data_IF_873385341269
#
_entry.id   IF_873385341269
#
_cell.length_a   1.000
_cell.length_b   1.000
_cell.length_c   1.000
_cell.angle_alpha   90.00
_cell.angle_beta   90.00
_cell.angle_gamma   90.00
#
_symmetry.space_group_name_H-M   'P 1'
#
loop_
_entity.id
_entity.type
_entity.pdbx_description
1 polymer ?
#
# COMPACT_ATOMS: atom_id res chain seq x y z
N UNK A 1 5.39 7.85 -78.79
CA UNK A 1 4.79 8.95 -78.08
C UNK A 1 4.82 8.02 -76.58
N UNK A 2 5.55 7.69 -76.00
CA UNK A 2 5.08 7.12 -74.15
C UNK A 2 4.88 7.96 -73.15
N UNK A 3 4.32 8.15 -72.48
CA UNK A 3 4.09 9.50 -71.58
C UNK A 3 4.98 8.69 -70.39
N UNK A 4 5.72 8.64 -69.53
CA UNK A 4 6.44 8.13 -67.85
C UNK A 4 5.48 9.24 -66.95
N UNK A 5 4.79 8.17 -66.49
CA UNK A 5 4.22 8.92 -64.87
C UNK A 5 5.66 8.62 -64.22
N UNK A 6 5.75 10.17 -63.56
CA UNK A 6 6.53 10.22 -62.87
C UNK A 6 5.65 9.72 -60.90
N UNK A 7 5.89 8.99 -60.40
CA UNK A 7 5.13 8.84 -59.55
C UNK A 7 6.26 9.73 -58.29
N UNK A 8 6.28 10.45 -57.61
CA UNK A 8 6.72 11.35 -56.63
C UNK A 8 6.04 10.91 -55.45
N UNK A 9 6.61 10.01 -54.61
CA UNK A 9 6.90 9.15 -53.37
C UNK A 9 7.28 10.45 -51.81
N UNK A 10 5.52 10.79 -51.64
CA UNK A 10 5.82 11.80 -50.40
C UNK A 10 5.97 11.49 -49.54
N UNK A 11 7.42 11.42 -48.75
CA UNK A 11 7.11 10.81 -47.38
C UNK A 11 6.97 11.75 -46.58
N UNK A 12 5.59 10.97 -45.23
CA UNK A 12 5.07 12.36 -44.50
C UNK A 12 5.58 11.32 -43.11
N UNK A 13 6.52 12.42 -42.85
CA UNK A 13 6.88 12.21 -41.34
C UNK A 13 5.88 12.87 -40.55
N UNK A 14 5.12 11.24 -40.30
CA UNK A 14 4.49 11.02 -38.78
C UNK A 14 5.33 12.09 -37.41
N UNK A 15 5.41 13.34 -37.50
CA UNK A 15 5.55 13.61 -35.67
C UNK A 15 4.48 13.64 -35.13
N UNK A 16 5.19 12.47 -34.05
CA UNK A 16 4.59 11.63 -32.88
C UNK A 16 4.87 12.80 -32.29
N UNK A 17 3.50 13.47 -31.83
CA UNK A 17 3.21 14.78 -30.94
C UNK A 17 3.27 13.75 -29.43
N UNK A 18 4.36 13.71 -28.66
CA UNK A 18 4.43 13.86 -27.52
C UNK A 18 3.70 14.48 -26.75
N UNK A 19 2.72 14.39 -26.14
CA UNK A 19 1.59 14.39 -25.47
C UNK A 19 2.45 14.52 -24.07
N UNK A 20 3.25 16.52 -23.63
CA UNK A 20 3.62 16.27 -22.67
C UNK A 20 2.13 16.46 -21.65
N UNK A 21 2.28 15.72 -20.63
CA UNK A 21 0.98 15.29 -19.61
C UNK A 21 1.86 16.34 -18.84
N UNK A 22 1.50 17.91 -18.92
CA UNK A 22 1.44 18.40 -17.75
C UNK A 22 0.47 18.55 -16.55
N UNK A 23 1.32 18.11 -15.55
CA UNK A 23 0.52 17.96 -14.06
C UNK A 23 -0.74 18.72 -13.65
N UNK A 24 -2.02 18.33 -13.38
CA UNK A 24 -2.72 19.38 -12.87
C UNK A 24 -2.22 19.49 -11.62
N UNK A 25 -2.51 21.14 -11.54
CA UNK A 25 -2.35 22.32 -10.29
C UNK A 25 -3.31 22.15 -9.11
N UNK A 26 -2.97 21.90 -8.29
CA UNK A 26 -4.08 21.65 -6.88
C UNK A 26 -3.95 22.93 -6.06
N UNK A 27 -4.96 23.77 -5.31
CA UNK A 27 -4.95 25.05 -5.19
C UNK A 27 -6.32 24.66 -4.37
N UNK A 28 -6.11 25.84 -2.91
CA UNK A 28 -7.05 25.78 -2.44
C UNK A 28 -8.09 26.54 -2.46
N UNK A 29 -9.44 26.67 -2.08
CA UNK A 29 -10.81 28.06 -2.06
C UNK A 29 -11.13 27.77 -0.93
N UNK A 30 -11.26 29.01 -0.32
CA UNK A 30 -11.94 28.91 1.53
C UNK A 30 -13.21 29.30 1.10
N UNK A 31 -14.06 29.24 0.05
CA UNK A 31 -15.44 28.98 -0.17
C UNK A 31 -16.38 27.79 -0.39
N UNK A 32 -17.08 27.34 0.92
CA UNK A 32 -17.81 26.51 1.24
C UNK A 32 -19.02 26.38 0.28
N UNK A 33 -19.13 26.25 -1.17
CA UNK A 33 -20.48 25.68 -1.25
C UNK A 33 -20.37 24.58 -2.49
N UNK A 34 -21.08 23.24 -2.27
CA UNK A 34 -21.75 22.40 -2.68
C UNK A 34 -21.69 21.34 -1.22
N UNK A 35 -22.76 20.05 -0.96
CA UNK A 35 -22.80 19.57 -0.21
C UNK A 35 -21.65 18.46 -0.89
N UNK A 36 -21.93 17.75 -1.58
CA UNK A 36 -21.30 16.76 -2.61
C UNK A 36 -20.03 16.60 -3.00
N UNK A 37 -19.77 17.92 -3.89
CA UNK A 37 -18.64 18.23 -5.03
C UNK A 37 -17.21 18.88 -3.74
N UNK A 38 -16.34 18.37 -4.27
CA UNK A 38 -15.04 18.70 -3.34
C UNK A 38 -14.16 19.45 -4.39
N UNK A 39 -14.11 18.93 -5.83
CA UNK A 39 -13.09 19.66 -6.15
C UNK A 39 -13.77 20.54 -7.63
N UNK A 40 -13.34 21.63 -7.99
CA UNK A 40 -13.93 22.52 -9.28
C UNK A 40 -12.77 22.45 -10.24
N UNK A 41 -12.99 22.38 -11.28
CA UNK A 41 -12.35 22.57 -12.62
C UNK A 41 -12.31 23.48 -13.06
N UNK A 42 -10.98 24.74 -13.22
CA UNK A 42 -10.74 25.75 -14.02
C UNK A 42 -9.69 26.06 -14.84
N UNK A 43 -9.80 25.35 -16.07
CA UNK A 43 -8.59 25.00 -16.54
C UNK A 43 -8.10 23.99 -16.23
N UNK A 44 -6.52 23.80 -16.10
CA UNK A 44 -5.71 22.88 -16.04
C UNK A 44 -5.64 22.67 -14.13
N UNK A 45 -6.20 23.57 -13.24
CA UNK A 45 -6.62 24.04 -12.06
C UNK A 45 -7.81 23.06 -11.44
N UNK A 46 -7.47 22.44 -10.15
CA UNK A 46 -8.48 22.14 -9.38
C UNK A 46 -8.26 22.35 -8.65
N UNK A 47 -9.68 23.72 -7.92
CA UNK A 47 -9.86 24.05 -6.97
C UNK A 47 -10.29 22.91 -5.61
N UNK A 48 -9.70 22.49 -4.66
CA UNK A 48 -10.34 21.73 -3.77
C UNK A 48 -10.81 22.29 -2.41
N UNK A 49 -11.64 21.69 -2.09
CA UNK A 49 -12.93 22.18 -0.68
C UNK A 49 -12.59 21.12 0.37
N UNK A 50 -12.90 21.50 1.55
CA UNK A 50 -13.39 20.18 2.55
C UNK A 50 -14.86 19.50 2.37
N UNK A 51 -14.41 18.14 2.81
CA UNK A 51 -15.98 17.38 2.82
C UNK A 51 -16.51 17.21 4.28
N UNK A 52 -17.94 17.23 4.12
CA UNK A 52 -18.10 16.65 5.43
C UNK A 52 -17.72 15.88 6.33
N UNK A 53 -17.87 15.82 7.40
CA UNK A 53 -16.95 14.99 8.72
C UNK A 53 -17.34 13.23 8.01
N UNK A 54 -16.47 12.71 8.20
CA UNK A 54 -15.99 11.14 7.80
C UNK A 54 -16.14 10.99 6.15
N UNK A 55 -16.00 11.90 5.54
CA UNK A 55 -15.81 11.67 3.97
C UNK A 55 -14.67 12.12 3.81
N UNK A 56 -13.71 11.98 2.56
CA UNK A 56 -12.70 12.39 2.23
C UNK A 56 -13.16 12.35 0.47
N UNK A 57 -12.43 13.89 0.00
CA UNK A 57 -12.21 14.28 -1.13
C UNK A 57 -11.44 13.12 -2.61
N UNK A 58 -12.49 13.00 -3.34
CA UNK A 58 -11.97 12.18 -4.28
C UNK A 58 -11.57 13.51 -5.35
N UNK A 59 -10.25 13.61 -6.11
CA UNK A 59 -10.58 14.78 -7.12
C UNK A 59 -10.77 14.43 -8.45
N UNK A 60 -10.53 12.61 -8.65
CA UNK A 60 -10.70 12.19 -10.09
C UNK A 60 -12.27 12.31 -10.29
N UNK A 61 -13.06 12.14 -9.21
CA UNK A 61 -14.84 11.96 -9.60
C UNK A 61 -15.45 13.55 -8.85
N UNK A 62 -14.71 14.25 -8.44
CA UNK A 62 -14.79 15.15 -7.68
C UNK A 62 -15.38 15.59 -6.56
N UNK A 63 -15.66 14.53 -5.91
CA UNK A 63 -17.06 14.11 -4.88
C UNK A 63 -16.16 13.67 -3.85
N UNK A 64 -17.08 14.11 -2.28
CA UNK A 64 -17.12 13.91 -0.89
C UNK A 64 -17.38 12.27 -1.00
N UNK A 65 -16.56 11.17 -0.80
CA UNK A 65 -17.12 9.55 -0.83
C UNK A 65 -16.71 9.45 0.76
N UNK A 66 -17.75 8.50 1.17
CA UNK A 66 -17.30 7.85 2.35
C UNK A 66 -17.00 6.95 1.97
N UNK A 67 -15.65 6.30 2.86
CA UNK A 67 -15.84 4.65 3.39
C UNK A 67 -16.73 4.26 2.91
N UNK A 68 -16.72 2.57 1.90
CA UNK A 68 -17.19 1.69 2.47
C UNK A 68 -17.12 0.55 3.74
N UNK A 69 -18.29 0.35 4.22
CA UNK A 69 -18.51 -0.45 5.19
C UNK A 69 -17.98 -2.15 4.34
N UNK A 70 -16.68 -2.67 5.13
CA UNK A 70 -16.83 -3.94 4.65
C UNK A 70 -16.99 -5.05 5.29
N UNK A 71 -17.34 -6.16 5.25
CA UNK A 71 -18.04 -7.00 6.44
C UNK A 71 -16.62 -7.54 7.04
N UNK A 72 -16.10 -7.91 8.22
CA UNK A 72 -15.18 -8.35 9.16
C UNK A 72 -15.01 -10.08 8.79
N UNK A 73 -13.86 -10.12 8.83
CA UNK A 73 -13.70 -11.99 8.63
C UNK A 73 -13.49 -12.89 9.65
N UNK A 74 -13.54 -13.36 9.32
CA UNK A 74 -13.16 -14.68 10.87
C UNK A 74 -11.67 -14.43 11.55
N UNK A 75 -12.15 -13.97 12.77
CA UNK A 75 -10.87 -13.88 13.63
C UNK A 75 -10.74 -12.15 13.80
N UNK A 76 -11.26 -11.22 13.22
CA UNK A 76 -11.77 -10.11 13.32
C UNK A 76 -12.71 -9.69 14.62
N UNK A 77 -12.52 -8.44 15.66
CA UNK A 77 -13.01 -8.59 16.77
C UNK A 77 -14.37 -7.95 16.10
N UNK A 78 -15.32 -8.08 16.76
CA UNK A 78 -16.95 -7.50 16.28
C UNK A 78 -17.48 -7.14 17.66
N UNK A 79 -18.60 -6.27 17.39
CA UNK A 79 -19.52 -5.41 18.77
C UNK A 79 -20.72 -6.52 17.90
N UNK A 80 -21.00 -7.22 16.90
CA UNK A 80 -22.43 -7.52 16.76
C UNK A 80 -22.18 -8.42 15.26
N UNK A 81 -23.70 -9.45 15.39
CA UNK A 81 -23.37 -10.15 14.06
C UNK A 81 -23.14 -9.66 12.37
N UNK A 82 -23.95 -8.38 12.24
CA UNK A 82 -23.82 -7.30 11.06
C UNK A 82 -23.00 -7.02 10.63
N UNK A 83 -22.27 -7.58 11.53
CA UNK A 83 -20.50 -6.61 11.06
C UNK A 83 -19.80 -8.06 10.37
N UNK A 84 -20.01 -9.19 10.89
CA UNK A 84 -19.19 -10.48 10.17
C UNK A 84 -19.49 -10.62 9.00
N UNK A 85 -18.51 -11.69 8.12
CA UNK A 85 -19.25 -11.94 7.30
C UNK A 85 -19.84 -13.34 8.11
N UNK A 86 -20.01 -13.81 8.92
CA UNK A 86 -20.65 -15.32 9.78
C UNK A 86 -21.49 -14.56 10.99
N UNK A 87 -20.84 -15.36 11.89
CA UNK A 87 -21.10 -14.78 13.56
C UNK A 87 -20.57 -14.06 14.40
N UNK A 88 -21.00 -13.83 15.16
CA UNK A 88 -20.04 -12.29 16.04
C UNK A 88 -20.26 -13.44 17.59
N UNK A 89 -19.65 -14.29 17.46
CA UNK A 89 -19.35 -14.72 19.21
C UNK A 89 -18.54 -14.66 20.08
N UNK A 90 -18.52 -14.29 21.30
CA UNK A 90 -17.91 -13.60 22.22
C UNK A 90 -16.75 -12.79 21.62
N UNK A 91 -17.39 -11.71 21.05
CA UNK A 91 -16.99 -10.65 20.60
C UNK A 91 -15.72 -10.86 19.19
N UNK A 92 -15.65 -12.15 18.61
CA UNK A 92 -15.13 -12.20 17.50
C UNK A 92 -15.96 -12.64 16.65
N UNK A 93 -15.55 -12.54 15.11
CA UNK A 93 -16.29 -13.21 14.16
C UNK A 93 -15.89 -14.74 13.69
N UNK A 94 -16.69 -15.56 14.09
CA UNK A 94 -15.95 -17.24 13.94
C UNK A 94 -16.79 -17.17 12.56
N UNK A 95 -15.84 -18.03 11.98
CA UNK A 95 -15.81 -19.13 10.89
C UNK A 95 -16.20 -20.45 10.76
N UNK A 96 -16.58 -21.45 9.63
CA UNK A 96 -16.94 -22.93 10.03
C UNK A 96 -15.80 -23.42 10.74
N UNK A 97 -16.20 -24.17 11.77
CA UNK A 97 -15.43 -24.83 12.78
C UNK A 97 -15.04 -26.52 11.67
N UNK A 98 -14.31 -27.03 12.54
CA UNK A 98 -13.30 -27.84 12.32
C UNK A 98 -14.73 -29.03 11.61
N UNK A 99 -13.91 -29.91 10.58
CA UNK A 99 -14.52 -31.05 9.65
C UNK A 99 -16.25 -29.93 8.96
N UNK A 100 -16.45 -28.69 9.17
CA UNK A 100 -17.43 -28.56 8.44
C UNK A 100 -16.71 -28.02 7.15
N UNK A 101 -18.13 -28.05 5.98
CA UNK A 101 -17.78 -28.00 4.75
C UNK A 101 -17.72 -26.48 4.56
N UNK A 102 -16.75 -26.69 3.70
CA UNK A 102 -16.12 -25.38 3.10
C UNK A 102 -15.82 -25.37 1.53
N UNK A 103 -15.62 -24.35 0.87
CA UNK A 103 -15.57 -23.49 -0.32
C UNK A 103 -14.12 -22.96 -0.93
N UNK A 104 -14.20 -22.22 0.28
CA UNK A 104 -12.99 -21.08 0.49
C UNK A 104 -12.15 -21.54 1.82
N UNK A 105 -10.82 -20.77 2.10
CA UNK A 105 -10.24 -20.53 3.45
C UNK A 105 -10.29 -19.17 4.28
N UNK A 106 -11.66 -18.69 3.45
CA UNK A 106 -12.36 -17.21 3.65
C UNK A 106 -12.96 -17.65 4.87
N UNK A 107 -13.58 -19.13 4.89
CA UNK A 107 -15.09 -19.81 5.30
C UNK A 107 -14.79 -20.07 6.90
N UNK A 108 -13.69 -20.67 7.06
CA UNK A 108 -12.88 -21.53 7.91
C UNK A 108 -12.63 -20.31 8.79
N UNK A 109 -12.37 -21.32 10.11
CA UNK A 109 -12.32 -20.19 11.53
C UNK A 109 -10.99 -19.83 11.91
N UNK A 110 -10.50 -19.20 12.43
CA UNK A 110 -9.11 -18.12 12.02
C UNK A 110 -8.05 -19.19 12.36
N UNK A 111 -7.72 -20.49 12.95
CA UNK A 111 -6.84 -21.12 12.99
C UNK A 111 -6.80 -22.85 11.78
N UNK A 112 -8.00 -22.36 11.04
CA UNK A 112 -8.51 -23.68 10.21
C UNK A 112 -7.95 -23.07 8.74
N UNK A 113 -8.10 -23.81 7.76
CA UNK A 113 -7.91 -23.86 6.45
C UNK A 113 -8.78 -24.63 5.55
N UNK A 114 -9.32 -24.44 4.29
CA UNK A 114 -10.42 -25.15 3.48
C UNK A 114 -9.32 -26.28 2.89
N UNK A 115 -9.54 -27.71 2.93
CA UNK A 115 -8.98 -28.45 2.63
C UNK A 115 -9.77 -29.74 2.24
N UNK A 116 -9.59 -29.87 1.07
CA UNK A 116 -10.80 -30.97 0.51
C UNK A 116 -12.38 -30.37 0.78
N UNK A 117 -12.49 -29.53 0.55
CA UNK A 117 -13.73 -28.92 1.00
C UNK A 117 -14.01 -29.10 1.98
N UNK A 118 -13.39 -29.15 3.03
CA UNK A 118 -13.45 -29.31 4.92
C UNK A 118 -12.72 -28.57 5.13
N UNK A 119 -13.25 -27.83 6.31
CA UNK A 119 -12.33 -26.58 7.35
C UNK A 119 -11.43 -28.03 8.02
N UNK A 120 -9.83 -27.75 8.01
CA UNK A 120 -8.89 -28.60 8.71
C UNK A 120 -7.87 -27.53 9.51
N UNK A 121 -7.57 -27.95 10.62
CA UNK A 121 -6.15 -27.62 11.19
C UNK A 121 -4.90 -26.91 10.36
N UNK A 122 -4.65 -25.91 10.31
CA UNK A 122 -3.11 -25.82 9.70
C UNK A 122 -2.51 -26.53 9.87
N UNK A 123 -1.21 -26.60 8.86
CA UNK A 123 -0.17 -27.98 9.08
C UNK A 123 0.81 -27.80 9.93
N UNK A 124 1.69 -28.45 10.77
CA UNK A 124 2.24 -28.13 11.57
C UNK A 124 3.99 -27.53 11.32
N UNK A 125 4.73 -27.20 11.99
CA UNK A 125 6.28 -26.83 11.67
C UNK A 125 6.67 -27.99 10.90
N UNK A 126 7.50 -27.87 9.69
CA UNK A 126 7.98 -28.69 8.66
C UNK A 126 7.10 -29.81 7.95
N UNK A 127 6.00 -29.75 8.35
CA UNK A 127 4.82 -31.00 7.61
C UNK A 127 4.67 -30.25 6.56
N UNK A 128 4.86 -30.96 5.28
CA UNK A 128 4.82 -31.03 3.30
C UNK A 128 3.40 -30.08 3.37
N UNK A 129 3.67 -28.85 2.75
CA UNK A 129 3.06 -27.78 2.34
C UNK A 129 2.93 -27.42 0.68
N UNK A 130 1.80 -26.82 0.43
CA UNK A 130 2.12 -26.63 -1.42
C UNK A 130 1.42 -25.24 -1.28
N UNK A 131 0.57 -24.55 -0.15
CA UNK A 131 0.39 -22.89 -0.26
C UNK A 131 0.78 -22.17 1.38
N UNK A 132 0.52 -20.72 0.71
CA UNK A 132 1.24 -20.28 2.25
C UNK A 132 -0.10 -20.99 3.72
N UNK A 133 -1.32 -20.37 2.90
CA UNK A 133 -2.50 -20.70 4.30
C UNK A 133 -2.45 -22.06 4.51
N UNK A 134 -1.80 -23.02 3.86
CA UNK A 134 -1.58 -24.53 4.71
C UNK A 134 -0.88 -24.11 5.76
N UNK A 135 -0.03 -23.41 6.08
CA UNK A 135 1.05 -23.12 6.98
C UNK A 135 0.23 -22.27 8.07
N UNK A 136 0.68 -22.25 9.30
CA UNK A 136 0.61 -21.29 10.74
C UNK A 136 0.82 -20.02 10.01
N UNK A 137 -0.22 -18.86 10.42
CA UNK A 137 -0.14 -17.47 9.86
C UNK A 137 1.24 -16.57 10.17
N UNK A 138 1.97 -17.28 11.16
CA UNK A 138 3.36 -16.49 11.28
C UNK A 138 4.64 -17.35 9.83
N UNK A 139 4.33 -18.34 9.24
CA UNK A 139 4.71 -19.14 8.11
C UNK A 139 4.34 -19.10 7.15
N UNK A 140 5.21 -19.12 5.93
CA UNK A 140 4.70 -19.56 4.55
C UNK A 140 5.37 -21.10 4.42
N UNK A 141 4.75 -21.23 3.02
CA UNK A 141 5.05 -22.40 2.08
C UNK A 141 6.64 -22.25 1.07
N UNK A 142 7.68 -22.89 1.74
CA UNK A 142 8.82 -22.66 1.20
C UNK A 142 9.38 -24.11 1.15
N UNK A 143 9.87 -24.02 -0.61
CA UNK A 143 10.20 -25.89 -0.37
C UNK A 143 9.49 -26.62 -0.44
N UNK A 144 8.03 -26.51 -0.32
CA UNK A 144 7.65 -27.73 0.18
C UNK A 144 7.48 -27.50 2.12
N UNK A 145 8.12 -27.00 2.72
CA UNK A 145 7.71 -26.58 4.40
C UNK A 145 7.30 -25.61 4.88
N UNK A 146 6.73 -25.67 5.92
CA UNK A 146 6.50 -24.35 6.68
C UNK A 146 7.60 -23.73 7.12
N UNK A 147 7.90 -21.96 6.42
CA UNK A 147 8.91 -21.99 6.71
C UNK A 147 8.62 -20.18 7.58
N UNK A 148 9.45 -19.79 8.67
CA UNK A 148 9.39 -18.38 9.10
C UNK A 148 9.16 -17.03 8.11
N UNK A 149 8.06 -16.39 8.07
CA UNK A 149 8.33 -15.29 7.44
C UNK A 149 9.56 -14.80 7.67
N UNK A 150 10.23 -13.70 6.67
CA UNK A 150 11.58 -12.72 7.03
C UNK A 150 12.45 -13.82 7.92
N UNK A 151 12.89 -14.66 7.17
CA UNK A 151 13.83 -15.59 7.66
C UNK A 151 15.09 -15.83 6.58
N UNK A 152 14.57 -15.96 5.30
CA UNK A 152 15.34 -16.36 4.08
C UNK A 152 16.59 -15.24 3.59
N UNK A 153 17.95 -15.71 3.55
CA UNK A 153 18.84 -15.12 3.58
C UNK A 153 18.79 -14.22 2.26
N UNK A 154 19.81 -13.27 2.68
CA UNK A 154 20.85 -12.82 1.21
C UNK A 154 21.23 -13.69 0.28
N UNK A 155 20.72 -13.41 -0.92
CA UNK A 155 21.54 -14.93 -1.98
C UNK A 155 20.36 -15.50 -2.07
N UNK A 156 19.55 -16.02 -1.26
CA UNK A 156 18.24 -17.22 -1.11
C UNK A 156 16.99 -16.95 -2.55
N UNK A 157 16.24 -17.65 -3.53
CA UNK A 157 15.22 -18.09 -3.87
C UNK A 157 14.04 -18.09 -3.33
N UNK A 158 12.90 -16.62 -4.08
CA UNK A 158 11.81 -16.57 -3.70
C UNK A 158 10.53 -16.90 -4.98
N UNK A 159 9.90 -16.98 -4.78
CA UNK A 159 8.45 -16.88 -5.79
C UNK A 159 7.69 -15.50 -5.71
N UNK A 160 8.02 -14.53 -4.84
CA UNK A 160 7.69 -12.88 -5.41
C UNK A 160 8.51 -11.96 -4.98
N UNK A 161 8.83 -11.29 -5.68
CA UNK A 161 9.65 -9.68 -5.88
C UNK A 161 8.46 -8.96 -6.43
N UNK A 162 8.11 -8.24 -5.01
CA UNK A 162 6.87 -7.35 -5.87
C UNK A 162 7.44 -5.40 -5.31
N UNK A 163 7.89 -4.59 -6.07
CA UNK A 163 8.74 -3.55 -5.92
C UNK A 163 9.68 -3.48 -4.85
N UNK A 164 10.52 -4.39 -5.22
CA UNK A 164 11.42 -4.62 -4.57
C UNK A 164 11.59 -5.18 -2.92
N UNK A 165 10.39 -5.75 -2.28
CA UNK A 165 9.97 -6.15 -1.41
C UNK A 165 9.49 -7.36 -1.24
N UNK A 166 10.21 -8.54 -0.44
CA UNK A 166 9.14 -9.53 -0.11
C UNK A 166 9.24 -10.01 1.52
N UNK A 167 8.39 -10.52 1.94
CA UNK A 167 8.16 -10.82 3.00
C UNK A 167 8.83 -11.95 3.82
N UNK A 168 9.09 -12.86 2.68
CA UNK A 168 10.38 -14.29 2.88
C UNK A 168 11.54 -14.06 3.13
N UNK A 169 12.15 -12.81 2.89
CA UNK A 169 13.45 -12.11 2.57
C UNK A 169 13.22 -11.64 4.12
N UNK A 170 15.04 -12.20 4.98
CA UNK A 170 15.03 -11.34 6.83
C UNK A 170 15.24 -10.05 6.26
N UNK A 171 15.35 -9.56 5.48
CA UNK A 171 15.60 -7.69 5.63
C UNK A 171 14.74 -7.65 4.89
N UNK A 172 13.37 -8.31 4.24
CA UNK A 172 12.31 -7.65 4.10
C UNK A 172 12.40 -6.96 2.41
N UNK A 173 13.57 -7.15 1.65
CA UNK A 173 14.22 -6.85 0.40
C UNK A 173 14.31 -8.24 -0.67
N UNK A 174 14.22 -7.81 -1.76
CA UNK A 174 14.72 -8.79 -3.05
C UNK A 174 14.71 -8.14 -4.55
N UNK A 175 15.77 -8.80 -5.06
CA UNK A 175 16.07 -8.43 -6.35
C UNK A 175 15.97 -9.29 -7.22
N UNK A 176 15.61 -9.11 -8.26
CA UNK A 176 15.93 -10.52 -9.23
C UNK A 176 15.38 -12.17 -9.01
N UNK A 177 13.99 -12.06 -7.97
CA UNK A 177 13.39 -13.34 -7.30
C UNK A 177 14.70 -13.57 -6.37
N UNK A 178 15.74 -13.07 -5.99
CA UNK A 178 16.60 -13.61 -4.90
C UNK A 178 16.33 -12.70 -3.71
N UNK A 179 16.77 -12.80 -2.43
CA UNK A 179 16.44 -12.17 -1.49
C UNK A 179 17.81 -11.17 -1.34
N UNK A 180 17.72 -10.00 -0.89
CA UNK A 180 18.88 -8.90 -0.50
C UNK A 180 19.23 -8.62 0.83
N UNK A 181 20.54 -7.91 0.94
CA UNK A 181 20.30 -7.36 2.39
C UNK A 181 19.88 -6.04 2.16
N UNK A 182 19.44 -5.51 3.90
CA UNK A 182 18.93 -3.78 3.90
C UNK A 182 19.59 -3.14 3.32
N UNK A 183 19.15 -2.67 2.19
CA UNK A 183 19.78 -1.06 1.57
C UNK A 183 19.12 0.00 2.58
N UNK A 184 20.04 0.73 2.74
CA UNK A 184 19.08 2.16 3.36
C UNK A 184 20.07 3.27 2.80
N UNK A 185 19.11 4.03 2.27
CA UNK A 185 20.02 5.36 1.83
C UNK A 185 19.86 6.48 2.95
N UNK A 186 20.96 6.94 3.19
CA UNK A 186 20.89 7.91 4.25
C UNK A 186 19.78 9.14 3.97
N UNK A 187 19.64 9.82 2.73
CA UNK A 187 18.87 11.11 2.52
C UNK A 187 17.53 10.93 1.56
N UNK A 188 16.85 11.28 2.00
CA UNK A 188 15.47 11.12 1.25
C UNK A 188 15.70 12.50 0.84
N UNK A 189 15.50 12.61 -1.10
CA UNK A 189 15.40 13.58 -2.02
C UNK A 189 14.32 13.90 -2.37
N UNK A 190 13.71 14.71 -2.23
CA UNK A 190 12.87 15.50 -3.31
C UNK A 190 13.01 15.61 -4.37
N UNK A 191 12.37 14.13 -5.25
CA UNK A 191 13.24 13.84 -6.78
C UNK A 191 11.92 14.25 -7.24
N UNK A 192 11.77 15.68 -8.04
CA UNK A 192 11.11 15.72 -9.41
C UNK A 192 11.82 15.36 -10.58
N UNK A 193 10.72 14.76 -11.41
CA UNK A 193 11.16 13.50 -12.22
C UNK A 193 10.06 14.88 -13.43
N UNK A 194 10.65 14.63 -14.90
CA UNK A 194 10.38 14.81 -15.96
C UNK A 194 10.05 13.78 -16.93
N UNK A 195 10.76 12.40 -16.67
CA UNK A 195 10.27 11.57 -16.98
C UNK A 195 9.40 10.62 -16.50
N UNK A 196 9.17 9.51 -17.19
CA UNK A 196 7.83 8.47 -16.93
C UNK A 196 8.36 7.55 -15.64
N UNK A 197 9.89 7.68 -15.78
CA UNK A 197 10.21 6.46 -14.40
C UNK A 197 11.08 7.34 -14.24
N UNK A 198 12.08 6.96 -12.42
CA UNK A 198 12.55 7.09 -11.76
C UNK A 198 13.91 5.90 -11.83
N UNK A 199 15.13 6.52 -11.64
CA UNK A 199 16.25 5.65 -11.56
C UNK A 199 16.79 5.25 -10.27
N UNK A 200 17.22 4.23 -8.87
CA UNK A 200 18.12 4.27 -8.05
C UNK A 200 19.21 3.61 -8.55
N UNK A 201 20.39 3.85 -8.07
CA UNK A 201 21.50 2.74 -8.06
C UNK A 201 22.33 2.52 -7.11
N UNK A 202 22.18 1.41 -6.67
CA UNK A 202 22.93 1.43 -5.64
C UNK A 202 23.66 -0.33 -6.26
N UNK A 203 24.99 -0.21 -6.18
CA UNK A 203 26.30 -0.69 -6.87
C UNK A 203 25.90 -1.10 -8.20
N UNK A 204 25.60 -2.64 -8.40
CA UNK A 204 24.95 -3.40 -9.57
C UNK A 204 23.72 -2.99 -9.75
N UNK A 205 22.98 -2.66 -8.73
CA UNK A 205 21.84 -2.85 -8.98
C UNK A 205 20.82 -1.95 -9.03
N UNK A 206 20.52 -2.00 -10.29
CA UNK A 206 18.74 -1.04 -10.55
C UNK A 206 17.64 -0.63 -10.07
N UNK A 207 17.21 0.43 -9.24
CA UNK A 207 15.65 0.29 -9.11
C UNK A 207 14.78 1.33 -9.73
N UNK A 208 13.64 0.73 -10.44
CA UNK A 208 13.15 1.51 -11.27
C UNK A 208 11.44 1.80 -10.45
N UNK A 209 10.98 3.08 -10.43
CA UNK A 209 9.87 3.43 -9.88
C UNK A 209 9.38 4.18 -10.66
N UNK A 210 7.96 4.53 -10.55
CA UNK A 210 7.10 5.49 -11.49
C UNK A 210 7.30 6.86 -11.15
N UNK A 211 7.21 7.69 -11.93
CA UNK A 211 7.26 9.05 -11.78
C UNK A 211 5.59 9.43 -12.00
N UNK A 212 4.82 9.91 -11.06
CA UNK A 212 3.71 10.55 -10.60
C UNK A 212 3.43 11.78 -10.40
N UNK A 213 2.02 12.47 -10.96
CA UNK A 213 2.23 13.58 -10.30
C UNK A 213 1.70 13.99 -9.32
N UNK A 214 2.06 15.49 -8.42
CA UNK A 214 1.91 15.20 -7.27
C UNK A 214 0.32 16.64 -7.27
N UNK A 215 0.02 16.64 -5.31
CA UNK A 215 -1.10 17.67 -5.29
C UNK A 215 -0.41 18.94 -5.39
N UNK A 216 0.63 19.35 -5.71
CA UNK A 216 1.30 20.41 -5.68
C UNK A 216 -0.03 21.96 -6.68
N UNK A 217 0.52 23.30 -5.88
CA UNK A 217 0.50 24.22 -6.66
C UNK A 217 0.40 24.50 -7.54
N UNK A 218 1.87 23.62 -7.73
CA UNK A 218 2.74 23.88 -9.11
C UNK A 218 2.45 22.77 -10.70
N UNK A 219 1.58 22.31 -10.70
CA UNK A 219 1.60 20.77 -10.80
C UNK A 219 2.92 20.31 -11.23
N UNK A 220 3.88 19.69 -10.20
CA UNK A 220 5.21 19.08 -10.41
C UNK A 220 4.84 17.26 -10.18
N UNK A 221 5.76 16.68 -10.86
CA UNK A 221 5.42 15.32 -10.70
C UNK A 221 6.84 14.71 -9.74
N UNK A 222 6.82 14.09 -9.70
CA UNK A 222 7.47 13.63 -8.05
C UNK A 222 8.03 12.19 -8.57
N UNK A 223 8.79 10.78 -8.13
CA UNK A 223 9.04 9.78 -8.11
C UNK A 223 8.33 8.99 -6.47
N UNK A 224 7.69 8.23 -7.29
CA UNK A 224 7.06 6.95 -5.63
C UNK A 224 8.02 6.85 -5.50
N UNK A 225 7.79 6.12 -3.90
CA UNK A 225 8.83 5.63 -3.01
C UNK A 225 8.78 4.47 -3.23
N UNK A 226 10.82 4.29 -3.47
CA UNK A 226 11.56 3.20 -3.69
C UNK A 226 11.66 2.15 -2.09
N UNK A 227 12.26 1.00 -2.25
CA UNK A 227 12.19 0.06 -1.19
C UNK A 227 13.34 0.67 -0.19
N UNK A 228 14.43 1.00 -0.79
CA UNK A 228 15.36 1.57 -0.01
C UNK A 228 14.82 2.91 0.84
N UNK A 229 13.99 3.64 0.83
CA UNK A 229 13.28 4.32 1.21
C UNK A 229 13.65 4.26 2.61
N UNK A 230 13.63 5.36 3.64
CA UNK A 230 13.62 5.12 4.92
C UNK A 230 12.15 4.79 5.72
N UNK A 231 11.39 5.50 5.04
CA UNK A 231 9.80 5.32 5.13
C UNK A 231 9.21 3.95 4.95
N UNK A 232 9.98 2.96 3.65
CA UNK A 232 9.49 1.67 3.61
C UNK A 232 10.03 1.05 4.56
N UNK A 233 11.45 1.41 5.06
CA UNK A 233 12.16 0.41 5.83
C UNK A 233 11.53 0.61 7.24
N UNK A 234 11.32 1.45 7.64
CA UNK A 234 10.18 1.20 8.89
C UNK A 234 8.96 0.79 8.98
N UNK A 235 8.29 0.83 7.71
CA UNK A 235 7.38 -0.27 7.49
C UNK A 235 7.26 -1.49 7.49
N UNK A 236 8.70 -1.82 6.87
CA UNK A 236 8.93 -3.59 7.02
C UNK A 236 9.14 -3.96 8.33
N UNK A 237 9.69 -3.08 8.79
CA UNK A 237 10.24 -3.21 10.93
C UNK A 237 8.62 -3.81 11.53
N UNK A 238 7.52 -2.86 11.18
CA UNK A 238 6.01 -2.75 11.95
C UNK A 238 5.95 -4.22 11.42
N UNK A 239 6.07 -4.65 9.66
CA UNK A 239 5.06 -5.82 9.38
C UNK A 239 5.98 -6.99 9.86
N UNK A 240 7.66 -7.07 10.36
CA UNK A 240 7.98 -8.25 10.53
C UNK A 240 7.77 -7.78 12.27
N UNK A 241 7.64 -7.07 13.18
CA UNK A 241 6.82 -7.21 14.60
C UNK A 241 5.62 -7.82 14.92
N UNK A 242 4.78 -7.52 13.61
CA UNK A 242 3.41 -7.87 13.78
C UNK A 242 3.72 -9.39 13.16
N UNK A 243 4.09 -10.06 12.30
CA UNK A 243 4.43 -11.24 12.24
C UNK A 243 4.93 -12.12 13.18
N UNK A 244 5.83 -11.81 14.01
CA UNK A 244 5.97 -12.60 15.44
C UNK A 244 5.62 -12.10 16.62
N UNK A 245 4.40 -11.88 16.10
CA UNK A 245 3.22 -11.34 17.31
C UNK A 245 2.91 -12.82 17.76
N UNK A 246 2.27 -13.06 18.90
CA UNK A 246 1.31 -13.84 18.56
C UNK A 246 -0.49 -13.57 18.75
N UNK A 247 -0.52 -11.84 18.38
CA UNK A 247 -1.92 -12.15 18.05
C UNK A 247 -2.46 -12.51 16.65
N UNK A 248 -1.03 -12.22 15.72
CA UNK A 248 -1.41 -12.61 14.09
C UNK A 248 -2.71 -14.12 13.98
N UNK A 249 -1.76 -14.99 15.09
CA UNK A 249 -2.89 -16.78 14.82
C UNK A 249 -4.29 -16.06 15.28
N UNK A 250 -4.85 -15.26 15.51
CA UNK A 250 -5.89 -14.65 15.76
C UNK A 250 -6.79 -14.59 14.35
N UNK A 251 -5.99 -14.12 13.32
CA UNK A 251 -6.76 -13.80 11.82
C UNK A 251 -6.81 -14.82 11.30
N UNK A 252 -8.13 -14.82 10.26
CA UNK A 252 -8.30 -15.44 8.91
C UNK A 252 -6.35 -15.64 8.65
N UNK A 253 -6.35 -16.95 7.97
CA UNK A 253 -5.25 -17.24 6.68
C UNK A 253 -5.33 -16.44 6.01
N UNK A 254 -5.90 -15.96 5.10
CA UNK A 254 -5.61 -15.00 3.91
C UNK A 254 -6.02 -14.01 4.22
N UNK A 255 -6.10 -13.06 5.80
CA UNK A 255 -6.10 -12.25 6.11
C UNK A 255 -4.94 -11.66 7.43
N UNK A 256 -4.31 -12.24 7.42
CA UNK A 256 -2.71 -12.14 8.32
C UNK A 256 -2.12 -11.05 7.91
N UNK A 257 -2.31 -10.60 6.72
CA UNK A 257 -1.41 -9.12 6.38
C UNK A 257 -2.18 -8.18 6.05
N UNK A 258 -3.99 -7.96 6.30
CA UNK A 258 -4.67 -7.18 6.29
C UNK A 258 -4.75 -6.64 7.42
N UNK A 259 -5.29 -4.93 7.02
CA UNK A 259 -4.61 -4.08 8.02
C UNK A 259 -5.89 -4.04 9.08
N UNK A 260 -7.46 -4.89 8.69
CA UNK A 260 -8.21 -4.89 9.62
C UNK A 260 -8.24 -5.87 10.72
N UNK A 261 -7.20 -6.76 10.76
CA UNK A 261 -6.62 -7.81 11.59
C UNK A 261 -5.46 -7.19 12.40
N UNK A 262 -4.73 -6.24 11.87
CA UNK A 262 -3.69 -5.76 12.84
C UNK A 262 -4.23 -5.01 13.92
N UNK A 263 -5.79 -4.19 13.22
CA UNK A 263 -6.36 -3.10 13.76
C UNK A 263 -7.17 -3.87 15.50
N UNK A 264 -7.64 -4.92 15.15
CA UNK A 264 -8.24 -5.61 16.19
C UNK A 264 -7.04 -6.24 17.18
N UNK A 265 -5.95 -6.82 17.14
CA UNK A 265 -5.65 -7.12 18.11
C UNK A 265 -4.77 -6.39 18.40
N UNK A 266 -3.82 -5.25 17.50
CA UNK A 266 -2.62 -4.67 18.22
C UNK A 266 -3.23 -3.30 17.60
N UNK A 267 -3.69 -2.15 18.36
CA UNK A 267 -4.53 -1.14 17.47
C UNK A 267 -3.23 -0.10 17.42
N UNK A 268 -2.27 -0.11 18.38
CA UNK A 268 -1.06 0.65 17.86
C UNK A 268 -0.35 0.27 16.83
N UNK A 269 0.15 -0.82 16.49
CA UNK A 269 0.70 -1.18 15.33
C UNK A 269 -0.19 -0.94 14.20
N UNK A 270 -1.62 -1.34 14.36
CA UNK A 270 -1.94 -1.45 13.02
C UNK A 270 -1.80 0.59 12.69
N UNK A 271 -2.29 1.83 13.23
CA UNK A 271 -2.18 2.86 13.35
C UNK A 271 -0.48 3.35 12.50
N UNK A 272 0.47 2.84 13.32
CA UNK A 272 1.64 3.33 12.67
C UNK A 272 2.17 2.51 10.98
N UNK A 273 1.25 1.31 10.77
CA UNK A 273 1.51 0.54 9.53
C UNK A 273 0.75 1.04 8.83
N UNK A 274 -0.57 1.78 8.77
CA UNK A 274 -1.14 2.63 8.21
C UNK A 274 -0.60 3.66 7.67
N UNK A 275 -0.47 4.65 9.00
CA UNK A 275 0.54 5.49 8.68
C UNK A 275 1.28 5.50 7.38
N UNK A 276 2.45 4.80 7.46
CA UNK A 276 3.40 4.58 6.66
C UNK A 276 2.37 4.02 5.62
N UNK A 277 1.90 3.20 5.68
CA UNK A 277 0.91 2.64 3.85
C UNK A 277 0.63 3.93 3.05
N UNK A 278 -0.28 4.95 3.82
CA UNK A 278 -0.30 5.81 2.89
C UNK A 278 0.66 6.94 2.76
N UNK A 279 1.92 6.90 3.59
CA UNK A 279 2.77 8.24 2.97
C UNK A 279 3.28 7.34 1.50
N UNK A 280 3.47 6.05 1.61
CA UNK A 280 4.38 5.59 0.90
C UNK A 280 3.19 5.21 -0.46
N UNK A 281 2.04 5.11 -0.70
CA UNK A 281 1.11 4.93 -1.56
C UNK A 281 0.96 6.51 -2.25
N UNK A 282 1.31 7.13 -1.60
CA UNK A 282 0.75 8.47 -2.19
C UNK A 282 1.84 9.69 -1.70
N UNK A 283 3.24 8.65 -1.75
CA UNK A 283 4.56 9.59 -1.76
C UNK A 283 4.65 10.56 -2.57
N UNK A 284 4.64 10.68 -3.62
CA UNK A 284 4.39 11.42 -5.12
C UNK A 284 3.18 12.64 -4.66
N UNK A 285 2.17 12.33 -4.86
CA UNK A 285 0.92 13.22 -4.24
C UNK A 285 1.26 13.97 -3.05
N UNK A 286 2.19 13.61 -1.88
CA UNK A 286 1.90 14.41 -0.47
C UNK A 286 3.37 15.30 -1.22
N UNK A 287 4.11 15.62 -1.70
CA UNK A 287 5.42 16.43 -2.14
C UNK A 287 4.87 17.92 -2.79
N UNK A 288 5.28 18.71 -1.83
CA UNK A 288 4.94 20.01 -1.64
C UNK A 288 3.47 20.41 -1.66
N UNK A 289 2.39 19.33 -1.05
CA UNK A 289 1.18 19.87 -1.34
C UNK A 289 0.76 21.02 0.06
N UNK A 290 -0.20 21.54 -0.16
CA UNK A 290 -0.80 22.76 0.44
C UNK A 290 -1.42 22.08 1.55
N UNK A 291 -1.39 22.04 3.26
CA UNK A 291 -2.01 21.72 4.19
C UNK A 291 -3.61 21.45 3.89
N UNK A 292 -4.12 22.42 3.10
CA UNK A 292 -6.07 22.34 3.38
C UNK A 292 -6.00 21.27 1.89
N UNK A 293 -5.28 20.90 1.00
CA UNK A 293 -5.52 20.37 0.30
C UNK A 293 -5.14 18.65 1.03
N UNK A 294 -4.28 18.47 1.27
CA UNK A 294 -3.61 17.39 2.46
C UNK A 294 -4.64 16.87 2.93
N UNK A 295 -5.74 17.88 4.16
CA UNK A 295 -6.52 17.71 4.79
C UNK A 295 -7.95 17.49 3.77
N UNK A 296 -8.30 17.68 3.23
CA UNK A 296 -9.37 17.51 2.12
C UNK A 296 -8.86 16.28 1.39
N UNK A 297 -8.16 15.81 1.08
CA UNK A 297 -8.13 14.57 0.25
C UNK A 297 -7.24 13.43 1.21
N UNK A 298 -6.60 14.09 2.03
CA UNK A 298 -6.18 12.35 2.60
C UNK A 298 -6.52 13.01 4.51
N UNK A 299 -7.37 13.16 4.84
CA UNK A 299 -8.29 13.55 6.18
C UNK A 299 -7.33 12.98 7.54
N UNK A 300 -7.47 11.81 7.07
CA UNK A 300 -6.47 10.45 7.93
C UNK A 300 -5.39 10.71 8.58
N UNK A 301 -4.59 11.66 7.37
CA UNK A 301 -3.38 11.43 7.89
C UNK A 301 -3.28 12.33 9.16
N UNK A 302 -3.90 13.38 9.39
CA UNK A 302 -3.73 14.62 10.53
C UNK A 302 -4.04 13.45 11.51
N UNK A 303 -5.14 12.75 11.95
CA UNK A 303 -5.33 12.33 12.60
C UNK A 303 -4.82 11.08 13.71
N UNK A 304 -3.82 10.50 12.45
CA UNK A 304 -2.93 9.69 12.73
C UNK A 304 -1.08 10.44 13.35
N UNK A 305 -1.12 11.22 12.76
CA UNK A 305 0.80 12.13 13.02
C UNK A 305 0.52 12.24 14.64
N UNK A 306 -0.79 12.76 14.77
CA UNK A 306 -0.68 13.36 16.08
C UNK A 306 -0.59 11.97 17.72
N UNK A 307 -0.68 11.08 16.86
CA UNK A 307 -0.93 9.51 17.60
C UNK A 307 0.55 9.20 17.39
N UNK A 308 1.06 8.86 15.98
CA UNK A 308 2.53 8.13 16.02
C UNK A 308 3.28 8.41 16.52
N UNK A 309 3.56 10.34 16.83
CA UNK A 309 4.81 10.81 17.45
C UNK A 309 5.37 10.90 18.69
N UNK A 310 4.04 10.21 19.39
CA UNK A 310 4.42 9.50 21.07
C UNK A 310 4.83 8.15 21.18
N UNK A 311 5.05 7.40 20.05
CA UNK A 311 5.32 6.05 20.52
C UNK A 311 6.96 5.68 19.75
N UNK A 312 7.43 6.40 18.71
CA UNK A 312 8.64 5.95 17.82
C UNK A 312 9.14 7.92 17.26
N UNK A 313 9.77 7.85 18.54
CA UNK A 313 10.33 9.27 18.23
C UNK A 313 10.99 9.62 17.34
N UNK A 314 10.33 10.86 17.44
CA UNK A 314 11.42 12.53 16.94
C UNK A 314 11.97 12.77 15.29
N UNK A 315 12.04 11.58 14.16
CA UNK A 315 12.96 11.49 13.70
C UNK A 315 13.08 12.17 12.37
N UNK A 316 12.27 11.45 12.16
CA UNK A 316 11.04 11.57 10.55
C UNK A 316 10.23 13.00 10.26
N UNK A 317 9.40 12.83 11.20
CA UNK A 317 8.49 14.30 11.50
C UNK A 317 8.72 15.54 11.30
N UNK A 318 10.21 15.87 11.82
CA UNK A 318 10.62 17.15 11.24
C UNK A 318 11.55 17.31 10.40
N UNK A 319 11.90 16.10 9.76
CA UNK A 319 12.40 16.02 8.43
C UNK A 319 11.47 16.72 7.26
N UNK A 320 10.17 16.15 7.36
CA UNK A 320 8.73 16.27 6.42
C UNK A 320 8.64 17.63 6.64
N UNK A 321 8.75 18.38 7.67
CA UNK A 321 7.75 19.27 7.82
C UNK A 321 9.17 20.49 8.32
N UNK A 322 10.57 20.36 8.25
CA UNK A 322 11.46 21.42 7.80
C UNK A 322 11.63 21.36 6.39
N UNK A 323 10.32 20.94 5.81
CA UNK A 323 10.82 20.90 3.93
C UNK A 323 9.25 21.82 3.66
N UNK A 324 8.50 22.57 4.82
CA UNK A 324 7.92 23.47 4.51
C UNK A 324 8.26 24.95 4.71
N UNK A 325 9.40 25.00 5.34
CA UNK A 325 10.20 26.52 6.19
C UNK A 325 11.48 26.40 5.31
N UNK A 326 11.62 26.02 3.82
CA UNK A 326 12.93 27.05 3.08
C UNK A 326 12.02 27.43 1.68
#
# INVERSE_FOLDING_TARGET
MQKGIILTCTLILIQSQQIETECPIYRCHDESKAEDECAIVNGPDFIIKPCPEGQSCDPTIRKCVKSSKVLAFPGNKCDSEQKCLWDCIDGVCRGKKEFENCHSEIECDSELMCYKGSCRKKISHSEKCLKDYECPNDEFCYNGACTKYFSLKSGEFIHSCIDYESKQCSSGMCYSYRCIDELSIERFEKNPCSDHFCEVVHGDMQFYHKCSCGLSPNGDSYCESVATDPVRAVKRKLWKKWVNSKEIHNCNTIQRFDLSCVKDWDYELYKNILYYDIIIKNFAKLQNIEECVQNSVFPQIRDLIEQVDGSYGIGLFLYLMTLLLV
#
